data_IF_350542005943
#
_entry.id   IF_350542005943
#
_cell.length_a   1.000
_cell.length_b   1.000
_cell.length_c   1.000
_cell.angle_alpha   90.00
_cell.angle_beta   90.00
_cell.angle_gamma   90.00
#
_symmetry.space_group_name_H-M   'P 1'
#
loop_
_entity.id
_entity.type
_entity.pdbx_description
1 polymer ?
#
# COMPACT_ATOMS: atom_id res chain seq x y z
N UNK A 1 1.99 -6.16 10.63
CA UNK A 1 2.86 -7.01 10.70
C UNK A 1 4.03 -6.02 11.58
N UNK A 2 5.09 -6.98 12.58
CA UNK A 2 5.73 -6.52 13.44
C UNK A 2 6.46 -5.75 13.05
N UNK A 3 7.12 -5.97 11.62
CA UNK A 3 7.97 -4.92 11.34
C UNK A 3 7.40 -3.47 11.00
N UNK A 4 6.21 -3.33 10.83
CA UNK A 4 5.49 -2.26 10.54
C UNK A 4 5.06 -1.01 12.22
N UNK A 5 5.00 -1.82 12.98
CA UNK A 5 5.25 -1.31 14.39
C UNK A 5 6.44 -1.22 15.13
N UNK A 6 7.75 -1.76 14.18
CA UNK A 6 9.07 -1.31 14.84
C UNK A 6 9.47 -0.17 14.22
N UNK A 7 9.17 0.57 13.20
CA UNK A 7 8.84 2.01 12.87
C UNK A 7 7.87 2.64 12.65
N UNK A 8 7.33 2.25 12.98
CA UNK A 8 6.02 3.41 13.63
C UNK A 8 6.35 4.69 14.03
N UNK A 9 6.86 4.94 14.91
CA UNK A 9 7.39 6.12 15.02
C UNK A 9 8.24 7.00 14.48
N UNK A 10 9.25 6.45 13.78
CA UNK A 10 10.41 6.59 12.87
C UNK A 10 9.39 7.24 11.32
N UNK A 11 8.65 6.44 10.84
CA UNK A 11 7.82 6.98 9.96
C UNK A 11 6.76 8.23 10.22
N UNK A 12 6.42 8.34 11.06
CA UNK A 12 5.44 9.05 11.50
C UNK A 12 6.65 10.49 11.72
N UNK A 13 7.74 10.54 12.53
CA UNK A 13 8.72 11.32 12.52
C UNK A 13 8.88 12.31 11.54
N UNK A 14 9.02 11.21 10.14
CA UNK A 14 9.55 11.72 9.25
C UNK A 14 8.29 12.27 8.23
N UNK A 15 7.26 12.00 8.41
CA UNK A 15 5.92 12.31 7.58
C UNK A 15 5.69 14.10 7.63
N UNK A 16 5.92 14.02 9.63
CA UNK A 16 5.45 15.18 10.22
C UNK A 16 6.85 16.13 10.09
N UNK A 17 8.05 15.69 9.65
CA UNK A 17 9.12 16.64 9.05
C UNK A 17 8.62 17.07 7.48
N UNK A 18 8.46 15.94 7.14
CA UNK A 18 7.78 16.51 5.40
C UNK A 18 6.96 17.48 5.00
N UNK A 19 6.16 17.61 6.14
CA UNK A 19 4.62 18.50 6.20
C UNK A 19 5.24 19.27 6.60
N UNK A 20 6.09 19.85 7.83
CA UNK A 20 6.89 21.26 8.28
C UNK A 20 6.46 22.09 7.82
N UNK A 21 7.06 22.32 6.63
CA UNK A 21 7.32 23.46 5.48
C UNK A 21 6.27 24.13 4.84
N UNK A 22 4.71 23.70 4.91
CA UNK A 22 3.57 23.95 4.83
C UNK A 22 2.86 25.00 6.02
N UNK A 23 3.56 24.86 7.23
CA UNK A 23 3.04 25.47 8.26
C UNK A 23 3.85 26.53 8.47
N UNK A 24 5.10 26.82 7.51
CA UNK A 24 5.52 28.13 7.72
C UNK A 24 4.75 29.15 7.55
N UNK A 25 4.99 30.65 8.44
CA UNK A 25 3.73 31.61 8.51
C UNK A 25 4.14 32.15 6.97
N UNK A 26 5.06 32.21 5.98
CA UNK A 26 5.05 32.62 4.60
C UNK A 26 4.01 31.88 3.69
N UNK A 27 3.66 30.53 4.06
CA UNK A 27 3.55 29.53 3.05
C UNK A 27 1.42 29.15 3.82
N UNK A 28 1.46 30.08 4.64
CA UNK A 28 -0.14 29.69 5.09
C UNK A 28 -1.13 30.42 4.12
N UNK A 29 -1.90 29.84 3.82
CA UNK A 29 -3.21 30.03 3.04
C UNK A 29 -2.50 29.54 1.50
N UNK A 30 -1.26 29.48 1.15
CA UNK A 30 -0.92 29.13 -0.05
C UNK A 30 -0.70 27.96 -0.20
N UNK A 31 -0.01 27.16 0.58
CA UNK A 31 0.80 25.99 0.37
C UNK A 31 -0.15 24.76 1.20
N UNK A 32 -0.51 24.08 1.27
CA UNK A 32 -0.69 22.70 1.55
C UNK A 32 -0.34 21.21 1.69
N UNK A 33 -0.28 20.19 2.72
CA UNK A 33 0.13 19.05 2.66
C UNK A 33 -0.75 18.40 2.40
N UNK A 34 -0.89 17.35 1.32
CA UNK A 34 -1.36 16.33 1.30
C UNK A 34 -0.46 15.22 1.60
N UNK A 35 -1.68 14.46 2.69
CA UNK A 35 -0.93 13.09 3.42
C UNK A 35 -1.26 11.58 2.55
N UNK A 36 -0.08 11.82 1.52
CA UNK A 36 -0.87 10.39 0.48
C UNK A 36 -1.22 9.36 1.50
N UNK A 37 -0.78 9.06 2.65
CA UNK A 37 -0.75 7.64 2.96
C UNK A 37 -2.85 7.32 3.83
N UNK A 38 -3.44 8.49 3.22
CA UNK A 38 -4.61 8.43 3.39
C UNK A 38 -5.41 7.62 2.30
N UNK A 39 -4.78 7.88 1.34
CA UNK A 39 -5.21 6.93 0.14
C UNK A 39 -4.86 5.79 0.01
N UNK A 40 -4.16 5.52 0.70
CA UNK A 40 -3.05 4.02 0.96
C UNK A 40 -4.52 2.72 0.81
N UNK A 41 -4.65 1.90 -0.68
CA UNK A 41 -5.81 1.23 -0.26
C UNK A 41 -5.20 -0.20 0.87
N UNK A 42 -6.24 -0.04 1.92
CA UNK A 42 -6.06 -1.15 2.82
C UNK A 42 -6.00 -2.54 2.89
N UNK A 43 -7.35 -2.76 2.39
CA UNK A 43 -7.89 -3.79 1.33
C UNK A 43 -6.98 -4.80 0.83
N UNK A 44 -6.24 -4.46 -0.16
CA UNK A 44 -5.21 -4.18 -1.18
C UNK A 44 -3.87 -4.54 -0.34
N UNK A 45 -3.58 -4.17 0.78
CA UNK A 45 -2.52 -4.26 2.04
C UNK A 45 -2.74 -5.73 2.29
N UNK A 46 -3.53 -5.48 2.77
CA UNK A 46 -4.06 -6.91 3.91
C UNK A 46 -4.12 -8.01 3.07
N UNK A 47 -4.64 -8.42 1.41
CA UNK A 47 -4.67 -9.28 0.88
C UNK A 47 -3.38 -9.07 0.49
N UNK A 48 -2.35 -8.61 -0.17
CA UNK A 48 -0.93 -8.62 -0.61
C UNK A 48 -0.65 -8.80 0.74
N UNK A 49 -0.32 -8.78 1.45
CA UNK A 49 0.21 -9.63 2.91
C UNK A 49 0.07 -11.07 3.63
N UNK A 50 -1.09 -11.25 3.17
CA UNK A 50 -1.78 -12.91 3.32
C UNK A 50 -1.46 -13.68 1.86
N UNK A 51 -1.08 -12.87 0.65
CA UNK A 51 -0.56 -13.78 -0.21
C UNK A 51 1.03 -14.10 -0.38
N UNK A 52 1.51 -13.25 0.41
CA UNK A 52 3.35 -12.62 0.28
C UNK A 52 3.19 -14.39 1.85
N UNK A 53 2.43 -13.83 2.93
CA UNK A 53 2.71 -15.40 4.08
C UNK A 53 2.36 -16.71 3.17
N UNK A 54 1.35 -16.89 2.43
CA UNK A 54 0.89 -18.04 2.02
C UNK A 54 2.05 -18.13 1.12
N UNK A 55 2.64 -17.77 0.15
CA UNK A 55 4.22 -18.04 -0.98
C UNK A 55 5.26 -18.14 0.21
N UNK A 56 5.67 -17.19 1.27
CA UNK A 56 6.87 -18.06 2.12
C UNK A 56 6.46 -19.76 2.63
N UNK A 57 5.11 -19.69 2.75
CA UNK A 57 5.01 -21.41 3.56
C UNK A 57 5.02 -21.67 2.40
N UNK A 58 4.35 -21.66 1.27
CA UNK A 58 4.71 -22.51 0.01
C UNK A 58 5.85 -23.03 -0.23
N UNK A 59 7.25 -21.91 -0.04
CA UNK A 59 8.62 -22.02 -0.35
C UNK A 59 9.20 -22.70 0.64
N UNK A 60 8.41 -22.79 1.83
CA UNK A 60 9.19 -23.33 3.06
C UNK A 60 8.99 -24.94 2.69
N UNK A 61 7.67 -25.49 2.61
CA UNK A 61 6.73 -26.74 2.67
C UNK A 61 7.73 -27.83 1.08
N UNK A 62 8.18 -26.59 -0.19
CA UNK A 62 9.03 -27.01 -0.93
C UNK A 62 10.22 -27.14 -0.84
N UNK A 63 10.49 -26.61 0.07
CA UNK A 63 12.83 -26.62 0.38
C UNK A 63 12.31 -28.05 1.17
N UNK A 64 11.93 -28.32 2.06
CA UNK A 64 11.71 -29.27 3.28
C UNK A 64 11.41 -30.69 2.80
N UNK A 65 10.93 -30.51 1.21
CA UNK A 65 10.43 -31.57 0.49
C UNK A 65 11.24 -31.65 -0.71
N UNK A 66 12.16 -31.24 -0.76
CA UNK A 66 12.98 -31.13 -1.84
C UNK A 66 12.68 -30.71 -3.15
N UNK A 67 11.40 -30.52 -3.41
CA UNK A 67 10.57 -29.98 -4.34
C UNK A 67 11.15 -29.47 -5.79
N UNK A 68 10.71 -30.10 -6.99
CA UNK A 68 11.05 -29.90 -8.18
C UNK A 68 10.20 -28.07 -8.12
N UNK A 69 10.72 -26.97 -8.89
CA UNK A 69 10.26 -26.06 -9.37
C UNK A 69 8.93 -25.79 -9.62
N UNK A 70 8.49 -26.41 -10.64
CA UNK A 70 6.97 -27.37 -11.20
C UNK A 70 6.28 -27.34 -10.50
N UNK A 71 6.61 -28.39 -9.05
CA UNK A 71 5.88 -28.68 -8.04
C UNK A 71 5.57 -27.86 -6.97
N UNK A 72 6.50 -26.57 -6.80
CA UNK A 72 6.50 -25.86 -6.14
C UNK A 72 5.63 -24.38 -6.41
N UNK A 73 5.23 -24.18 -7.59
CA UNK A 73 4.35 -23.38 -8.38
C UNK A 73 3.13 -24.44 -8.35
N UNK A 74 2.78 -25.43 -8.71
CA UNK A 74 1.46 -25.41 -7.92
C UNK A 74 0.77 -25.71 -7.01
N UNK A 75 2.40 -26.38 -5.94
CA UNK A 75 1.70 -26.25 -4.34
C UNK A 75 1.06 -24.81 -3.84
N UNK A 76 2.37 -23.41 -4.59
CA UNK A 76 1.79 -22.11 -4.44
C UNK A 76 0.54 -21.26 -4.93
N UNK A 77 -0.19 -21.97 -5.97
CA UNK A 77 -1.02 -21.59 -6.56
C UNK A 77 -2.40 -22.21 -6.16
N UNK A 78 -2.28 -23.39 -5.59
CA UNK A 78 -3.07 -24.25 -4.78
C UNK A 78 -3.76 -23.56 -3.41
N UNK A 79 -2.58 -23.49 -2.64
CA UNK A 79 -2.51 -22.52 -1.59
C UNK A 79 -2.58 -21.07 -1.27
N UNK A 80 -2.29 -20.50 -2.80
CA UNK A 80 -3.13 -19.34 -2.73
C UNK A 80 -5.10 -19.36 -3.41
N UNK A 81 -5.32 -20.13 -3.90
CA UNK A 81 -6.99 -20.11 -3.96
C UNK A 81 -7.15 -20.91 -3.07
N UNK A 82 -6.76 -21.77 -1.89
CA UNK A 82 -7.40 -22.24 -0.78
C UNK A 82 -7.15 -21.11 0.68
N UNK A 83 -6.17 -20.29 0.46
CA UNK A 83 -5.98 -19.68 1.46
C UNK A 83 -6.23 -18.05 1.37
N UNK A 84 -6.67 -17.53 -0.25
CA UNK A 84 -7.66 -16.53 -0.06
C UNK A 84 -9.31 -16.66 -0.18
N UNK A 85 -9.70 -15.75 -0.04
CA UNK A 85 -11.26 -15.28 -0.17
C UNK A 85 -11.13 -14.57 -1.87
N UNK A 86 -12.62 -15.26 -2.23
CA UNK A 86 -12.82 -14.63 -3.73
C UNK A 86 -12.55 -13.02 -3.35
N UNK A 87 -13.20 -12.34 -2.31
CA UNK A 87 -12.35 -10.96 -2.74
C UNK A 87 -11.22 -10.62 -2.69
N UNK A 88 -10.26 -11.20 -1.56
CA UNK A 88 -8.79 -11.04 -1.84
C UNK A 88 -8.38 -11.02 -3.05
N UNK A 89 -8.72 -12.10 -3.61
CA UNK A 89 -7.84 -12.64 -5.23
C UNK A 89 -8.27 -11.72 -6.14
N UNK A 90 -9.71 -11.15 -6.39
CA UNK A 90 -10.08 -10.06 -7.12
C UNK A 90 -9.08 -8.62 -6.82
N UNK A 91 -9.49 -8.42 -5.74
CA UNK A 91 -8.43 -7.11 -5.53
C UNK A 91 -7.32 -7.16 -5.67
N UNK A 92 -6.12 -8.40 -5.81
CA UNK A 92 -5.29 -8.64 -5.88
C UNK A 92 -4.97 -8.95 -7.67
N UNK A 93 -6.03 -9.07 -8.39
CA UNK A 93 -6.01 -9.38 -9.59
C UNK A 93 -6.65 -7.96 -10.58
N UNK A 94 -7.09 -7.32 -9.93
CA UNK A 94 -7.27 -5.72 -10.07
C UNK A 94 -6.80 -5.06 -9.67
N UNK A 95 -6.19 -5.01 -8.55
CA UNK A 95 -5.51 -4.50 -7.46
C UNK A 95 -3.98 -3.62 -8.28
N UNK A 96 -3.53 -4.53 -8.35
CA UNK A 96 -1.91 -5.02 -8.77
C UNK A 96 -1.45 -4.87 -10.21
N UNK A 97 -0.94 -3.64 -10.74
CA UNK A 97 0.23 -3.83 -11.93
C UNK A 97 1.21 -3.46 -12.22
N UNK A 98 1.72 -2.95 -10.39
CA UNK A 98 2.77 -3.12 -10.74
C UNK A 98 3.53 -3.18 -9.35
N UNK A 99 5.25 -3.12 -9.19
CA UNK A 99 6.04 -3.35 -7.86
C UNK A 99 5.27 -2.23 -6.63
N UNK A 100 5.60 -2.50 -5.11
CA UNK A 100 4.94 -2.30 -4.28
C UNK A 100 5.63 -0.95 -4.04
N UNK A 101 6.69 -0.39 -4.34
CA UNK A 101 7.58 1.30 -4.21
C UNK A 101 6.83 1.94 -5.43
N UNK A 102 5.71 1.08 -6.01
CA UNK A 102 5.20 1.99 -7.11
C UNK A 102 4.18 2.26 -6.95
N UNK A 103 3.40 2.33 -5.65
CA UNK A 103 2.01 2.21 -5.13
C UNK A 103 1.14 0.72 -5.74
N UNK A 104 2.04 -0.76 -6.05
CA UNK A 104 1.12 -1.44 -6.65
C UNK A 104 1.33 -1.07 -8.12
N UNK A 105 0.90 0.26 -8.69
CA UNK A 105 0.75 0.25 -9.84
C UNK A 105 -1.27 1.03 -9.54
N UNK A 106 -1.31 0.70 -8.18
CA UNK A 106 -3.20 1.28 -8.08
C UNK A 106 -3.85 1.80 -8.49
N UNK A 107 -4.52 2.01 -9.21
CA UNK A 107 -5.39 3.08 -10.17
C UNK A 107 -6.17 3.90 -8.68
N UNK A 108 -6.44 3.02 -7.36
CA UNK A 108 -7.79 3.01 -6.81
C UNK A 108 -6.86 3.93 -5.34
N UNK A 109 -5.31 4.07 -5.11
CA UNK A 109 -4.55 4.82 -4.49
C UNK A 109 -4.44 5.93 -5.54
N UNK A 110 -4.18 5.74 -6.81
CA UNK A 110 -3.29 6.91 -7.21
C UNK A 110 -4.40 7.77 -7.79
N UNK A 111 -5.39 7.59 -8.30
CA UNK A 111 -6.88 8.40 -8.05
C UNK A 111 -7.61 8.81 -6.73
N UNK A 112 -7.48 8.08 -5.69
CA UNK A 112 -7.70 8.84 -4.39
C UNK A 112 -6.21 10.01 -4.01
N UNK A 113 -4.86 9.69 -4.50
CA UNK A 113 -4.32 10.69 -4.48
C UNK A 113 -4.61 11.76 -5.38
N UNK A 114 -5.48 11.71 -6.22
CA UNK A 114 -5.59 12.57 -7.48
C UNK A 114 -6.50 13.98 -6.71
N UNK A 115 -7.70 12.79 -6.14
CA UNK A 115 -9.09 13.46 -5.40
C UNK A 115 -8.27 13.97 -4.00
N UNK A 116 -7.39 13.63 -3.23
CA UNK A 116 -6.61 14.68 -2.32
C UNK A 116 -6.75 15.99 -2.77
N UNK A 117 -5.45 15.91 -3.40
CA UNK A 117 -5.24 16.97 -4.52
C UNK A 117 -5.86 17.74 -5.26
N UNK A 118 -7.03 17.65 -5.90
CA UNK A 118 -8.44 18.35 -5.71
C UNK A 118 -8.75 19.09 -5.10
N UNK A 119 -9.17 18.47 -3.84
CA UNK A 119 -10.21 18.91 -2.39
C UNK A 119 -8.79 19.67 -2.00
N UNK A 120 -7.69 19.25 -1.38
CA UNK A 120 -6.67 20.90 -1.07
C UNK A 120 -6.75 21.62 -1.89
N UNK A 121 -6.88 21.74 -3.19
CA UNK A 121 -6.86 22.99 -3.85
C UNK A 121 -7.89 23.51 -3.75
N UNK A 122 -8.95 22.80 -4.00
CA UNK A 122 -10.46 23.85 -3.55
C UNK A 122 -10.55 24.35 -2.29
N UNK A 123 -10.44 23.91 -0.72
CA UNK A 123 -9.82 24.24 0.24
C UNK A 123 -8.85 25.77 0.18
N UNK A 124 -7.38 25.89 -0.31
CA UNK A 124 -6.82 26.68 -0.32
C UNK A 124 -7.87 28.12 -1.34
N UNK A 125 -8.72 27.26 -2.05
CA UNK A 125 -9.08 28.45 -2.90
C UNK A 125 -9.99 29.50 -2.40
N UNK A 126 -11.07 28.77 -1.39
CA UNK A 126 -11.73 29.66 -0.25
C UNK A 126 -11.23 30.02 0.61
N UNK A 127 -10.23 29.66 1.32
CA UNK A 127 -9.34 30.57 1.91
C UNK A 127 -8.76 31.35 1.27
N UNK A 128 -8.41 31.97 0.41
CA UNK A 128 -8.12 32.74 -0.59
C UNK A 128 -8.66 34.45 -0.93
N UNK A 129 -10.08 34.31 -0.98
CA UNK A 129 -11.30 34.62 -0.89
C UNK A 129 -11.97 35.54 0.92
#
# INVERSE_FOLDING_TARGET
GPDQHRYKSTHQNIRDAMAAPAKLPEFKGSVTAVLTENYWDRELKAARFKEETIKQQAKKLAKEGKMKPAVERVLTEKMRIEGLTDRERLVLDKGVSNAEFHYLGSAKILGGIGKGFAEAMAELKHLSQ
#
